data_IF_746792517584
#
_entry.id   IF_746792517584
#
_cell.length_a   1.000
_cell.length_b   1.000
_cell.length_c   1.000
_cell.angle_alpha   90.00
_cell.angle_beta   90.00
_cell.angle_gamma   90.00
#
_symmetry.space_group_name_H-M   'P 1'
#
loop_
_entity.id
_entity.type
_entity.pdbx_description
1 polymer ?
#
# COMPACT_ATOMS: atom_id res chain seq x y z
N UNK A 1 -42.84 -19.73 15.15
CA UNK A 1 -42.47 -18.19 15.34
C UNK A 1 -41.60 -17.81 15.76
N UNK A 2 -40.40 -17.78 14.81
CA UNK A 2 -39.14 -16.77 15.02
C UNK A 2 -38.56 -16.65 13.68
N UNK A 3 -38.40 -15.58 13.25
CA UNK A 3 -37.46 -15.54 12.13
C UNK A 3 -36.28 -14.63 12.46
N UNK A 4 -35.17 -14.52 13.11
CA UNK A 4 -34.20 -14.01 13.37
C UNK A 4 -32.39 -14.13 12.35
N UNK A 5 -33.80 -13.32 10.99
CA UNK A 5 -32.35 -12.76 9.99
C UNK A 5 -31.42 -11.78 10.43
N UNK A 6 -30.08 -12.52 11.29
CA UNK A 6 -29.14 -11.69 11.17
C UNK A 6 -28.61 -11.59 9.92
N UNK A 7 -28.85 -10.37 9.31
CA UNK A 7 -28.29 -10.00 7.88
C UNK A 7 -26.93 -9.00 8.70
N UNK A 8 -25.98 -9.59 8.57
CA UNK A 8 -24.55 -8.77 8.60
C UNK A 8 -24.39 -8.09 7.98
N UNK A 9 -24.90 -6.47 8.03
CA UNK A 9 -24.49 -5.67 6.58
C UNK A 9 -23.06 -5.25 6.74
N UNK A 10 -22.01 -5.80 5.56
CA UNK A 10 -21.17 -5.35 5.32
C UNK A 10 -20.92 -3.58 5.23
N UNK A 11 -20.68 -2.69 5.95
CA UNK A 11 -20.25 -1.65 5.79
C UNK A 11 -19.04 -1.03 5.13
N UNK A 12 -19.43 -0.88 3.46
CA UNK A 12 -18.66 0.00 2.81
C UNK A 12 -18.39 1.18 2.95
N UNK A 13 -16.81 1.09 3.59
CA UNK A 13 -16.84 2.65 3.95
C UNK A 13 -16.54 3.41 2.60
N UNK A 14 -17.64 4.59 2.35
CA UNK A 14 -17.30 5.38 1.30
C UNK A 14 -17.45 6.54 2.28
N UNK A 15 -15.56 7.22 1.25
CA UNK A 15 -15.05 8.24 2.09
C UNK A 15 -15.77 9.19 1.08
N UNK A 16 -16.08 10.19 2.46
CA UNK A 16 -16.90 11.59 1.60
C UNK A 16 -15.57 12.49 1.33
N UNK A 17 -15.68 12.92 0.06
CA UNK A 17 -14.93 13.34 -0.73
C UNK A 17 -15.52 14.91 -0.90
N UNK A 18 -14.15 15.94 -0.71
CA UNK A 18 -14.73 16.77 -0.40
C UNK A 18 -13.81 17.53 -1.62
N UNK A 19 -14.04 18.76 -2.40
CA UNK A 19 -13.26 19.57 -3.55
C UNK A 19 -12.54 20.56 -2.61
N UNK A 20 -11.24 20.21 -3.05
CA UNK A 20 -10.17 20.91 -2.52
C UNK A 20 -10.01 22.35 -2.45
N UNK A 21 -10.64 22.61 -3.93
CA UNK A 21 -10.84 24.32 -4.63
C UNK A 21 -11.75 25.14 -3.26
N UNK A 22 -13.22 24.61 -3.36
CA UNK A 22 -14.31 25.36 -2.99
C UNK A 22 -14.97 24.52 -1.53
N UNK A 23 -14.37 23.17 -1.04
CA UNK A 23 -15.27 22.83 0.07
C UNK A 23 -16.27 22.20 -0.46
N UNK A 24 -16.84 21.71 -2.10
CA UNK A 24 -18.25 21.49 -1.52
C UNK A 24 -18.01 20.14 -2.02
N UNK A 25 -19.02 19.47 -1.34
CA UNK A 25 -18.92 17.74 -1.52
C UNK A 25 -19.70 16.92 -2.53
N UNK A 26 -20.05 17.67 -3.27
CA UNK A 26 -21.04 17.58 -4.63
C UNK A 26 -19.84 17.19 -5.73
N UNK A 27 -19.17 16.20 -5.73
CA UNK A 27 -18.17 14.96 -6.06
C UNK A 27 -18.63 14.36 -7.38
N UNK A 28 -18.65 13.76 -8.47
CA UNK A 28 -18.85 12.77 -9.17
C UNK A 28 -17.05 12.46 -9.68
N UNK A 29 -17.36 11.18 -10.22
CA UNK A 29 -15.70 10.19 -10.72
C UNK A 29 -16.38 9.76 -11.78
N UNK A 30 -15.54 9.98 -12.49
CA UNK A 30 -15.11 9.34 -13.96
C UNK A 30 -13.88 8.72 -13.88
N UNK A 31 -13.80 7.69 -14.49
CA UNK A 31 -12.60 7.14 -15.08
C UNK A 31 -12.33 7.00 -16.28
N UNK A 32 -10.78 7.26 -16.75
CA UNK A 32 -10.79 7.26 -17.68
C UNK A 32 -8.76 7.08 -17.46
N UNK A 33 -8.14 6.59 -18.54
CA UNK A 33 -6.98 5.78 -18.53
C UNK A 33 -6.11 7.16 -18.73
N UNK A 34 -5.01 7.06 -17.80
CA UNK A 34 -3.89 8.19 -17.74
C UNK A 34 -2.62 7.71 -17.87
N UNK A 35 -1.65 7.67 -18.90
CA UNK A 35 -0.55 7.67 -19.78
C UNK A 35 0.65 8.61 -18.90
N UNK A 36 1.50 7.25 -18.59
CA UNK A 36 3.03 8.19 -17.95
C UNK A 36 4.29 7.42 -17.98
N UNK A 37 4.98 8.19 -18.34
CA UNK A 37 6.57 7.53 -18.43
C UNK A 37 6.91 7.57 -16.74
N UNK A 38 7.70 6.51 -16.95
CA UNK A 38 8.26 5.83 -15.70
C UNK A 38 9.35 5.57 -15.89
N UNK A 39 10.52 5.37 -15.04
CA UNK A 39 12.12 5.65 -15.43
C UNK A 39 12.71 6.55 -15.82
N UNK A 40 13.97 6.37 -16.23
CA UNK A 40 15.01 7.56 -16.56
C UNK A 40 16.18 6.96 -17.94
N UNK A 41 16.59 7.75 -18.42
CA UNK A 41 17.16 7.63 -19.80
C UNK A 41 16.59 6.58 -21.22
N UNK A 42 17.47 5.55 -21.55
CA UNK A 42 16.95 4.65 -21.96
C UNK A 42 16.15 3.39 -21.17
N UNK A 43 15.73 3.64 -19.94
CA UNK A 43 15.01 2.49 -19.68
C UNK A 43 13.88 3.16 -18.91
N UNK A 44 13.25 4.37 -19.64
CA UNK A 44 12.06 4.98 -19.99
C UNK A 44 11.19 3.94 -20.54
N UNK A 45 10.02 3.75 -19.50
CA UNK A 45 8.79 3.32 -20.49
C UNK A 45 7.94 3.96 -19.95
N UNK A 46 6.87 3.58 -21.61
CA UNK A 46 5.27 4.54 -20.51
C UNK A 46 4.26 3.39 -20.12
N UNK A 47 3.52 3.93 -19.29
CA UNK A 47 2.71 3.41 -18.37
C UNK A 47 1.11 3.55 -18.87
N UNK A 48 0.62 2.44 -18.68
CA UNK A 48 -0.82 3.18 -18.48
C UNK A 48 -2.17 2.72 -17.54
N UNK A 49 -2.78 3.07 -16.79
CA UNK A 49 -3.78 2.74 -16.16
C UNK A 49 -5.10 3.55 -15.87
N UNK A 50 -6.03 2.92 -15.60
CA UNK A 50 -7.27 3.74 -15.73
C UNK A 50 -7.38 4.24 -14.32
N UNK A 51 -7.81 5.62 -14.55
CA UNK A 51 -7.33 6.44 -12.69
C UNK A 51 -9.25 6.99 -12.43
N UNK A 52 -9.60 6.87 -10.81
CA UNK A 52 -10.56 8.06 -10.81
C UNK A 52 -10.04 9.67 -11.31
N UNK A 53 -10.95 10.32 -11.79
CA UNK A 53 -10.92 11.83 -12.26
C UNK A 53 -11.88 12.51 -11.39
N UNK A 54 -11.93 13.07 -10.31
CA UNK A 54 -13.18 13.63 -9.48
C UNK A 54 -12.74 14.52 -10.13
N UNK A 55 -14.41 15.23 -10.17
CA UNK A 55 -14.97 16.68 -10.37
C UNK A 55 -15.91 17.12 -9.28
N UNK A 56 -15.88 18.16 -8.78
CA UNK A 56 -16.71 19.09 -8.14
C UNK A 56 -17.65 19.42 -9.37
N UNK A 57 -19.30 19.77 -8.58
CA UNK A 57 -19.90 20.12 -9.43
C UNK A 57 -20.37 21.44 -9.45
N UNK A 58 -19.88 21.68 -8.14
CA UNK A 58 -20.21 23.24 -7.70
C UNK A 58 -19.13 24.27 -8.33
N UNK A 59 -18.24 23.94 -8.88
CA UNK A 59 -17.18 24.54 -9.54
C UNK A 59 -15.92 24.34 -10.53
N UNK A 60 -16.81 22.83 -10.66
CA UNK A 60 -15.93 22.45 -12.04
C UNK A 60 -14.60 21.86 -12.29
N UNK A 61 -14.23 21.99 -10.66
CA UNK A 61 -12.73 21.69 -10.38
C UNK A 61 -12.53 20.24 -10.79
N UNK A 62 -11.38 19.90 -11.73
CA UNK A 62 -11.65 18.27 -11.85
C UNK A 62 -9.90 18.16 -11.04
N UNK A 63 -9.97 16.91 -10.71
CA UNK A 63 -8.69 16.46 -10.19
C UNK A 63 -8.42 15.19 -10.21
N UNK A 64 -7.13 14.79 -9.60
CA UNK A 64 -6.64 12.96 -9.05
C UNK A 64 -6.41 13.16 -7.53
N UNK A 65 -6.84 12.51 -7.27
CA UNK A 65 -7.12 12.17 -5.71
C UNK A 65 -6.04 11.05 -5.17
N UNK A 66 -5.64 10.67 -3.54
CA UNK A 66 -4.86 9.69 -3.37
C UNK A 66 -5.13 8.26 -3.99
N UNK A 67 -6.31 7.94 -4.45
CA UNK A 67 -6.70 6.66 -4.99
C UNK A 67 -5.85 6.43 -6.35
N UNK A 68 -6.19 7.31 -7.51
CA UNK A 68 -5.45 7.50 -8.27
C UNK A 68 -3.99 7.26 -8.14
N UNK A 69 -3.13 8.11 -7.15
CA UNK A 69 -1.65 7.49 -7.07
C UNK A 69 -1.24 6.55 -6.99
N UNK A 70 -2.76 6.12 -5.60
CA UNK A 70 -2.15 4.47 -5.25
C UNK A 70 -2.25 3.42 -6.72
N UNK A 71 -3.37 4.00 -7.72
CA UNK A 71 -3.02 2.73 -9.13
C UNK A 71 -2.04 3.47 -9.70
N UNK A 72 -1.70 4.39 -9.78
CA UNK A 72 -0.66 4.39 -10.71
C UNK A 72 1.27 3.80 -10.61
N UNK A 73 0.81 4.04 -8.53
CA UNK A 73 2.39 3.47 -8.04
C UNK A 73 2.05 1.88 -8.23
N UNK A 74 0.65 1.32 -8.39
CA UNK A 74 0.63 -0.67 -8.52
C UNK A 74 0.79 -0.51 -9.70
N UNK A 75 0.75 0.18 -10.98
CA UNK A 75 0.57 -0.05 -12.11
C UNK A 75 2.54 -0.29 -12.38
N UNK A 76 3.14 1.16 -11.46
CA UNK A 76 4.73 0.85 -11.94
C UNK A 76 5.28 -0.87 -10.80
N UNK A 77 4.53 -1.05 -9.72
CA UNK A 77 4.79 -2.26 -9.35
C UNK A 77 5.03 -3.63 -9.98
N UNK A 78 3.54 -3.47 -10.46
CA UNK A 78 2.93 -4.30 -11.62
C UNK A 78 4.40 -4.98 -12.68
N UNK A 79 4.76 -3.44 -13.56
CA UNK A 79 5.83 -3.24 -14.49
C UNK A 79 7.38 -4.02 -13.95
N UNK A 80 7.68 -3.55 -12.37
CA UNK A 80 8.73 -4.05 -12.08
C UNK A 80 8.32 -5.35 -11.59
N UNK A 81 7.14 -6.04 -10.98
CA UNK A 81 7.19 -7.64 -11.08
C UNK A 81 7.10 -7.47 -9.44
N UNK A 82 7.25 -6.48 -8.67
CA UNK A 82 7.50 -6.29 -7.53
C UNK A 82 5.91 -6.13 -6.18
N UNK A 83 5.89 -6.46 -5.37
CA UNK A 83 4.52 -6.25 -4.58
C UNK A 83 4.09 -4.93 -4.57
N UNK A 84 2.84 -4.27 -4.22
CA UNK A 84 2.39 -3.05 -4.15
C UNK A 84 2.66 -2.74 -2.66
N UNK A 85 2.24 -1.35 -2.10
CA UNK A 85 2.01 -1.19 -0.77
C UNK A 85 1.05 -1.38 0.14
N UNK A 86 -0.13 -1.97 -0.79
CA UNK A 86 -1.25 -2.55 -0.21
C UNK A 86 -1.09 -4.02 -0.05
N UNK A 87 -0.91 -4.58 -0.85
CA UNK A 87 0.03 -6.07 -0.95
C UNK A 87 1.18 -6.34 0.41
N UNK A 88 2.05 -5.23 0.56
CA UNK A 88 2.58 -5.71 1.91
C UNK A 88 2.25 -5.45 2.86
N UNK A 89 1.21 -4.27 3.25
CA UNK A 89 0.44 -3.73 4.19
C UNK A 89 -0.52 -4.95 4.38
N UNK A 90 -1.07 -5.65 3.75
CA UNK A 90 -1.99 -7.03 3.58
C UNK A 90 -1.39 -7.88 4.11
N UNK A 91 -0.35 -8.32 3.46
CA UNK A 91 0.58 -9.53 4.12
C UNK A 91 1.09 -8.98 5.38
N UNK A 92 1.32 -7.92 6.18
CA UNK A 92 1.52 -7.84 7.59
C UNK A 92 0.49 -8.17 8.55
N UNK A 93 -0.59 -7.71 8.02
CA UNK A 93 -1.89 -7.33 8.70
C UNK A 93 -2.31 -8.79 8.97
N UNK A 94 -2.48 -9.64 7.90
CA UNK A 94 -2.93 -11.16 7.69
C UNK A 94 -1.87 -11.77 8.75
N UNK A 95 -0.73 -11.54 9.31
CA UNK A 95 0.63 -12.06 10.30
C UNK A 95 0.13 -11.31 11.79
N UNK A 96 -1.20 -10.61 11.95
CA UNK A 96 -1.34 -9.69 12.92
C UNK A 96 -0.29 -8.73 13.58
N UNK A 97 0.28 -8.34 13.14
CA UNK A 97 1.81 -7.48 13.41
C UNK A 97 1.35 -6.33 13.34
N UNK A 98 1.81 -5.16 14.16
CA UNK A 98 2.78 -3.65 13.78
C UNK A 98 3.60 -3.80 13.22
N UNK A 99 3.98 -2.45 12.60
CA UNK A 99 5.13 -2.03 12.17
C UNK A 99 6.28 -2.51 12.77
N UNK A 100 6.14 -1.98 14.16
CA UNK A 100 7.39 -2.44 14.95
C UNK A 100 7.59 -3.64 15.25
N UNK A 101 6.59 -4.77 15.11
CA UNK A 101 7.29 -6.67 16.06
C UNK A 101 7.13 -6.99 14.48
N UNK A 102 6.62 -6.57 13.17
CA UNK A 102 7.09 -7.15 12.24
C UNK A 102 8.91 -7.16 11.36
N UNK A 103 8.73 -5.53 11.80
CA UNK A 103 10.06 -5.12 11.57
C UNK A 103 11.22 -5.88 12.66
N UNK A 104 11.10 -5.99 13.60
CA UNK A 104 11.65 -6.80 14.53
C UNK A 104 12.05 -8.52 14.18
N UNK A 105 10.88 -9.20 13.81
CA UNK A 105 10.73 -10.33 13.55
C UNK A 105 11.62 -10.44 11.85
N UNK A 106 11.27 -9.43 11.22
CA UNK A 106 11.44 -9.92 9.67
C UNK A 106 13.08 -9.61 9.26
N UNK A 107 13.87 -8.46 10.56
CA UNK A 107 14.63 -7.51 10.67
C UNK A 107 14.92 -6.63 8.78
N UNK A 108 13.31 -6.28 9.11
CA UNK A 108 13.24 -4.96 7.68
C UNK A 108 13.45 -3.89 9.03
N UNK A 109 13.74 -3.03 8.20
CA UNK A 109 14.28 -1.64 9.33
C UNK A 109 12.65 -0.56 9.61
N UNK A 110 11.93 -0.53 10.18
CA UNK A 110 10.45 -0.19 10.65
C UNK A 110 10.09 1.43 9.63
N UNK A 111 11.39 1.82 9.25
CA UNK A 111 11.70 3.35 8.52
C UNK A 111 11.03 2.97 6.94
N UNK A 112 11.36 1.72 6.65
CA UNK A 112 11.87 0.89 5.49
C UNK A 112 9.81 0.47 5.40
N UNK A 113 9.97 -0.38 5.67
CA UNK A 113 8.56 -0.92 5.81
C UNK A 113 6.84 0.81 5.91
N UNK A 114 7.26 1.81 6.60
CA UNK A 114 6.54 2.60 6.39
C UNK A 114 6.67 3.35 5.15
N UNK A 115 7.90 3.30 4.15
CA UNK A 115 7.91 3.83 3.08
C UNK A 115 7.26 2.80 1.89
N UNK A 116 7.49 1.68 2.38
CA UNK A 116 7.04 0.99 0.80
C UNK A 116 5.04 0.48 1.25
N UNK A 117 4.84 0.83 2.63
CA UNK A 117 3.46 0.56 2.58
C UNK A 117 2.51 2.09 2.75
N UNK A 118 3.37 2.91 2.17
CA UNK A 118 3.01 3.92 1.64
C UNK A 118 3.29 4.60 0.38
N UNK A 119 3.62 3.73 -0.51
CA UNK A 119 4.11 4.01 -1.72
C UNK A 119 5.68 5.05 -1.95
N UNK A 120 5.95 5.40 -1.22
CA UNK A 120 6.87 6.10 -1.25
C UNK A 120 8.24 5.54 -1.40
N UNK A 121 8.50 3.82 -1.92
CA UNK A 121 9.81 3.57 -2.03
C UNK A 121 9.63 2.25 -2.83
N UNK A 122 9.85 1.13 -3.43
CA UNK A 122 10.03 0.36 -3.80
C UNK A 122 10.97 -0.57 -3.10
N UNK A 123 10.51 -1.57 -2.56
CA UNK A 123 11.28 -2.47 -2.37
C UNK A 123 12.28 -2.91 -2.88
N UNK A 124 13.45 -3.41 -2.51
CA UNK A 124 14.19 -4.59 -3.52
C UNK A 124 13.63 -5.85 -3.95
N UNK A 125 13.56 -6.84 -5.07
CA UNK A 125 13.42 -7.98 -5.38
C UNK A 125 13.54 -9.02 -4.21
N UNK A 126 14.84 -8.91 -3.46
CA UNK A 126 15.21 -9.82 -2.67
C UNK A 126 13.83 -9.64 -1.42
N UNK A 127 13.67 -7.96 -1.08
CA UNK A 127 12.73 -8.13 0.45
C UNK A 127 11.52 -8.35 -0.21
N UNK A 128 11.01 -8.51 -1.36
CA UNK A 128 9.73 -8.80 -2.40
C UNK A 128 9.92 -10.47 -2.26
N UNK A 129 10.82 -10.88 -2.01
CA UNK A 129 10.43 -12.52 -2.20
C UNK A 129 10.28 -12.87 -0.62
N UNK A 130 11.37 -11.93 0.34
CA UNK A 130 10.88 -12.69 1.17
C UNK A 130 9.70 -12.26 2.02
N UNK A 131 8.98 -11.05 1.68
CA UNK A 131 7.84 -10.91 1.75
C UNK A 131 6.46 -12.14 0.95
N UNK A 132 6.60 -12.27 -0.22
CA UNK A 132 6.20 -13.34 -0.63
C UNK A 132 6.19 -15.02 0.05
N UNK A 133 7.44 -15.36 0.23
CA UNK A 133 7.72 -16.60 1.13
C UNK A 133 7.27 -16.38 2.76
N UNK A 134 6.89 -15.02 3.29
CA UNK A 134 5.83 -14.95 4.46
C UNK A 134 4.65 -15.31 4.02
N UNK A 135 4.02 -14.39 3.15
CA UNK A 135 2.43 -14.69 2.39
C UNK A 135 2.13 -16.36 2.12
N UNK A 136 2.78 -16.90 1.83
CA UNK A 136 2.88 -18.69 0.88
C UNK A 136 2.66 -18.88 2.12
N UNK A 137 3.25 -19.02 3.03
CA UNK A 137 3.22 -19.44 4.20
C UNK A 137 3.41 -19.16 5.71
N UNK A 138 2.55 -18.28 6.23
CA UNK A 138 2.80 -17.70 7.45
C UNK A 138 3.31 -18.16 9.00
N UNK A 139 3.59 -19.56 8.78
CA UNK A 139 4.22 -20.25 9.68
C UNK A 139 5.72 -20.03 9.71
N UNK A 140 6.26 -19.78 8.49
CA UNK A 140 7.52 -19.25 8.30
C UNK A 140 8.50 -18.36 9.58
N UNK A 141 7.26 -17.80 10.07
CA UNK A 141 7.63 -16.88 11.51
C UNK A 141 8.03 -17.50 12.15
N UNK A 142 7.59 -18.34 12.70
CA UNK A 142 8.23 -19.30 13.68
C UNK A 142 9.39 -19.68 13.39
N UNK A 143 9.86 -19.77 12.93
CA UNK A 143 11.54 -20.36 11.98
C UNK A 143 12.69 -18.35 12.35
N UNK A 144 11.72 -17.70 11.88
CA UNK A 144 12.35 -16.61 11.62
C UNK A 144 13.09 -15.72 13.02
N UNK A 145 11.43 -15.97 14.15
CA UNK A 145 11.59 -16.16 15.29
C UNK A 145 13.04 -16.20 16.08
N UNK A 146 13.54 -17.82 15.70
CA UNK A 146 14.34 -17.92 16.43
C UNK A 146 15.36 -17.61 16.31
N UNK A 147 15.66 -16.93 15.13
CA UNK A 147 16.71 -16.03 14.11
C UNK A 147 17.16 -14.52 15.01
N UNK A 148 15.39 -13.99 15.03
CA UNK A 148 15.44 -12.79 15.22
C UNK A 148 15.79 -12.44 17.08
N UNK A 149 16.01 -13.38 17.86
CA UNK A 149 16.74 -13.35 19.18
C UNK A 149 18.21 -12.66 19.25
N UNK A 150 18.91 -12.95 18.39
CA UNK A 150 20.63 -12.56 18.81
C UNK A 150 20.62 -11.10 17.86
N UNK A 151 19.67 -10.15 17.59
CA UNK A 151 20.24 -8.75 17.57
C UNK A 151 19.94 -7.68 18.83
N UNK A 152 20.72 -7.13 19.04
CA UNK A 152 19.79 -6.13 20.09
C UNK A 152 19.35 -4.55 19.63
N UNK A 153 18.28 -3.86 20.49
CA UNK A 153 17.97 -3.19 19.55
C UNK A 153 18.53 -2.00 19.14
N UNK A 154 17.77 -1.53 17.83
CA UNK A 154 18.58 -0.16 17.02
C UNK A 154 19.10 0.80 17.85
N UNK A 155 18.85 0.86 19.48
CA UNK A 155 19.16 1.63 19.90
C UNK A 155 20.17 1.30 21.14
N UNK A 156 21.10 0.42 20.63
CA UNK A 156 22.07 0.13 21.15
C UNK A 156 23.54 -0.28 20.64
N UNK A 157 23.11 0.65 19.27
CA UNK A 157 24.48 0.70 18.02
C UNK A 157 25.50 1.95 18.95
N UNK A 158 26.53 2.11 19.21
CA UNK A 158 27.33 2.97 19.43
C UNK A 158 27.66 3.95 18.30
N UNK A 159 27.08 5.29 18.39
CA UNK A 159 27.52 6.04 17.01
C UNK A 159 28.77 6.46 16.57
N UNK A 160 29.96 6.12 16.16
CA UNK A 160 31.07 6.64 15.17
C UNK A 160 31.24 7.86 15.84
#
# INVERSE_FOLDING_TARGET
MNPNQSTSKLQTVQQELTCPLCGNAAITTSWKPDVYSYGTGEAMVELTVDVPVRRCEACDFEYLDDEAERLKHGAICRHLGVLSPDEIRHIRKELGMTRAKFAQVTGFGEASLNRWENGLTIQTHANDRYLRLLAANPGNIQYIERFAYTAPPHSARPRP
#
